data_IF_904906600324
#
_entry.id   IF_904906600324
#
_cell.length_a   1.000
_cell.length_b   1.000
_cell.length_c   1.000
_cell.angle_alpha   90.00
_cell.angle_beta   90.00
_cell.angle_gamma   90.00
#
_symmetry.space_group_name_H-M   'P 1'
#
loop_
_entity.id
_entity.type
_entity.pdbx_description
1 polymer ?
#
# COMPACT_ATOMS: atom_id res chain seq x y z
N UNK A 1 -46.70 27.70 34.95
CA UNK A 1 -45.54 27.78 33.99
C UNK A 1 -44.77 26.52 33.83
N UNK A 2 -45.45 25.98 32.81
CA UNK A 2 -44.84 25.14 31.87
C UNK A 2 -44.21 25.12 30.85
N UNK A 3 -42.19 24.65 31.00
CA UNK A 3 -41.73 24.86 30.19
C UNK A 3 -41.53 23.45 28.95
N UNK A 4 -41.73 24.33 27.86
CA UNK A 4 -41.98 23.14 26.66
C UNK A 4 -40.30 22.79 25.97
N UNK A 5 -40.12 21.56 26.49
CA UNK A 5 -38.64 21.06 26.09
C UNK A 5 -38.77 20.79 24.73
N UNK A 6 -38.41 21.54 23.75
CA UNK A 6 -37.84 21.56 22.24
C UNK A 6 -37.41 20.04 21.87
N UNK A 7 -37.95 19.06 21.31
CA UNK A 7 -37.29 18.10 20.70
C UNK A 7 -36.66 18.19 19.53
N UNK A 8 -35.43 18.51 19.85
CA UNK A 8 -34.22 18.39 18.63
C UNK A 8 -34.17 17.18 18.14
N UNK A 9 -34.96 17.22 17.39
CA UNK A 9 -34.52 16.07 16.24
C UNK A 9 -33.16 15.65 15.79
N UNK A 10 -33.03 14.64 16.58
CA UNK A 10 -31.13 14.36 16.01
C UNK A 10 -31.76 13.27 14.50
N UNK A 11 -30.78 13.83 13.69
CA UNK A 11 -30.86 13.79 12.14
C UNK A 11 -29.99 12.65 12.90
N UNK A 12 -29.57 10.81 12.40
CA UNK A 12 -29.46 10.12 12.57
C UNK A 12 -27.78 10.40 11.56
N UNK A 13 -26.99 10.08 12.08
CA UNK A 13 -25.95 10.43 11.18
C UNK A 13 -25.55 9.78 10.20
N UNK A 14 -25.28 10.01 8.91
CA UNK A 14 -25.39 8.85 7.51
C UNK A 14 -24.69 8.08 8.18
N UNK A 15 -25.02 6.55 7.52
CA UNK A 15 -24.59 5.54 7.49
C UNK A 15 -23.03 5.41 6.54
N UNK A 16 -22.27 5.17 6.89
CA UNK A 16 -20.59 4.86 6.62
C UNK A 16 -20.15 4.88 4.76
N UNK A 17 -21.24 4.21 4.34
CA UNK A 17 -21.53 4.17 3.14
C UNK A 17 -22.02 5.36 2.65
N UNK A 18 -22.92 6.19 2.86
CA UNK A 18 -23.55 7.30 2.20
C UNK A 18 -22.43 8.67 2.68
N UNK A 19 -21.59 8.42 3.50
CA UNK A 19 -21.22 9.33 4.32
C UNK A 19 -19.89 9.82 3.12
N UNK A 20 -19.17 8.30 2.38
CA UNK A 20 -18.08 8.29 1.56
C UNK A 20 -18.37 7.98 0.19
N UNK A 21 -19.72 8.50 -0.04
CA UNK A 21 -20.19 8.47 -1.31
C UNK A 21 -19.47 9.85 -2.12
N UNK A 22 -19.22 10.89 -1.44
CA UNK A 22 -18.65 11.83 -2.22
C UNK A 22 -17.21 11.55 -3.19
N UNK A 23 -16.43 11.04 -2.50
CA UNK A 23 -15.27 10.08 -2.69
C UNK A 23 -15.39 8.92 -3.73
N UNK A 24 -16.05 8.34 -3.86
CA UNK A 24 -16.57 7.79 -5.40
C UNK A 24 -15.97 8.13 -6.46
N UNK A 25 -14.56 8.09 -7.15
CA UNK A 25 -14.50 8.52 -8.31
C UNK A 25 -14.71 7.82 -9.57
N UNK A 26 -14.28 6.12 -9.35
CA UNK A 26 -14.61 5.15 -10.68
C UNK A 26 -15.01 4.16 -9.70
N UNK A 27 -15.21 3.43 -10.68
CA UNK A 27 -16.12 1.54 -10.33
C UNK A 27 -15.13 0.93 -9.76
N UNK A 28 -13.98 0.78 -10.98
CA UNK A 28 -12.92 -0.73 -10.68
C UNK A 28 -11.83 -0.25 -11.06
N UNK A 29 -10.67 -0.86 -9.85
CA UNK A 29 -8.99 -0.67 -10.61
C UNK A 29 -8.95 -2.15 -10.81
N UNK A 30 -8.71 -2.53 -11.83
CA UNK A 30 -6.91 -4.03 -12.61
C UNK A 30 -6.23 -3.81 -12.64
N UNK A 31 -5.62 -4.69 -11.45
CA UNK A 31 -4.42 -4.76 -11.51
C UNK A 31 -3.75 -5.96 -12.27
N UNK A 32 -2.68 -6.13 -12.65
CA UNK A 32 -1.80 -7.13 -13.33
C UNK A 32 -2.71 -7.59 -14.69
N UNK A 33 -1.99 -8.95 -14.59
CA UNK A 33 -0.90 -9.30 -14.22
C UNK A 33 0.26 -8.89 -14.20
N UNK A 34 1.39 -8.84 -13.77
CA UNK A 34 2.54 -8.57 -13.53
C UNK A 34 3.19 -8.93 -14.70
N UNK A 35 4.19 -8.43 -15.71
CA UNK A 35 5.27 -8.78 -16.23
C UNK A 35 6.62 -8.75 -15.94
N UNK A 36 7.05 -9.79 -15.35
CA UNK A 36 8.19 -9.88 -14.50
C UNK A 36 9.71 -10.00 -15.70
N UNK A 37 10.75 -9.31 -15.92
CA UNK A 37 11.85 -9.21 -15.79
C UNK A 37 13.11 -9.31 -14.86
N UNK A 38 14.62 -9.71 -15.16
CA UNK A 38 15.03 -9.84 -14.30
C UNK A 38 15.55 -8.78 -13.52
N UNK A 39 15.24 -7.10 -14.24
CA UNK A 39 15.59 -6.29 -13.65
C UNK A 39 14.44 -5.22 -13.56
N UNK A 40 13.39 -5.74 -13.92
CA UNK A 40 12.34 -4.81 -14.00
C UNK A 40 11.17 -5.82 -14.07
N UNK A 41 9.84 -5.05 -13.36
CA UNK A 41 8.75 -5.48 -13.56
C UNK A 41 7.48 -4.82 -14.04
N UNK A 42 6.55 -5.06 -14.76
CA UNK A 42 6.03 -3.92 -15.11
C UNK A 42 4.42 -4.51 -14.87
N UNK A 43 3.19 -3.99 -14.52
CA UNK A 43 2.43 -3.80 -14.23
C UNK A 43 0.98 -3.02 -14.66
N UNK A 44 0.11 -3.79 -15.35
CA UNK A 44 -0.68 -2.58 -15.82
C UNK A 44 -1.52 -2.65 -14.54
N UNK A 45 -2.33 -1.19 -14.75
CA UNK A 45 -3.61 -0.47 -14.10
C UNK A 45 -4.75 -0.59 -15.20
N UNK A 46 -5.75 -0.73 -14.83
CA UNK A 46 -6.77 -0.41 -16.06
C UNK A 46 -7.85 0.21 -15.05
N UNK A 47 -8.34 1.31 -15.21
CA UNK A 47 -9.58 1.77 -14.50
C UNK A 47 -10.92 1.68 -15.60
N UNK A 48 -11.80 1.49 -14.79
CA UNK A 48 -13.55 1.46 -14.78
C UNK A 48 -13.52 2.80 -14.96
N UNK A 49 -14.13 3.62 -15.29
CA UNK A 49 -15.25 5.09 -15.25
C UNK A 49 -16.29 4.97 -14.59
N UNK A 50 -16.88 5.84 -13.91
CA UNK A 50 -18.43 5.67 -13.46
C UNK A 50 -19.42 5.40 -14.61
N UNK A 51 -18.95 6.15 -16.28
CA UNK A 51 -19.55 6.38 -17.22
C UNK A 51 -19.56 4.52 -17.93
N UNK A 52 -18.71 3.77 -17.49
CA UNK A 52 -18.28 2.26 -18.37
C UNK A 52 -16.55 2.82 -19.24
N UNK A 53 -16.19 3.88 -18.90
CA UNK A 53 -15.00 3.92 -20.26
C UNK A 53 -14.01 3.30 -19.09
N UNK A 54 -12.64 2.65 -19.88
CA UNK A 54 -11.46 2.16 -19.60
C UNK A 54 -10.26 2.85 -20.35
N UNK A 55 -9.71 3.06 -19.39
CA UNK A 55 -8.20 3.81 -18.65
C UNK A 55 -7.20 2.65 -18.29
N UNK A 56 -6.31 2.77 -19.39
CA UNK A 56 -5.42 1.85 -19.11
C UNK A 56 -3.48 2.64 -18.55
N UNK A 57 -2.77 2.69 -17.88
CA UNK A 57 -1.71 2.92 -17.34
C UNK A 57 -0.73 1.69 -17.07
N UNK A 58 0.37 1.87 -17.01
CA UNK A 58 1.36 1.11 -16.68
C UNK A 58 2.35 1.27 -15.07
N UNK A 59 2.36 0.20 -14.40
CA UNK A 59 3.37 1.01 -12.84
C UNK A 59 4.62 -0.34 -13.57
N UNK A 60 5.59 0.71 -13.67
CA UNK A 60 6.85 -0.10 -13.81
C UNK A 60 8.29 0.67 -12.15
N UNK A 61 8.10 -0.64 -12.27
CA UNK A 61 9.56 -0.97 -11.42
C UNK A 61 10.93 -1.04 -12.14
N UNK A 62 11.85 -0.50 -11.98
CA UNK A 62 13.63 -1.05 -12.25
C UNK A 62 14.97 -0.87 -11.43
N UNK A 63 15.60 -1.61 -11.24
CA UNK A 63 16.46 -1.90 -10.17
C UNK A 63 17.65 -2.00 -11.29
N UNK A 64 18.63 -1.95 -10.76
CA UNK A 64 20.36 -1.93 -11.09
C UNK A 64 20.49 -3.22 -11.31
N UNK A 65 20.34 -3.79 -10.49
CA UNK A 65 20.39 -5.80 -10.14
C UNK A 65 19.18 -6.80 -10.94
N UNK A 66 19.49 -7.65 -11.23
CA UNK A 66 18.80 -8.55 -11.57
C UNK A 66 18.14 -9.50 -10.47
N UNK A 67 16.97 -8.84 -9.70
CA UNK A 67 16.66 -9.41 -8.11
C UNK A 67 15.39 -10.88 -8.76
N UNK A 68 14.95 -10.73 -10.38
CA UNK A 68 13.92 -11.24 -10.35
C UNK A 68 14.13 -12.48 -11.04
N UNK A 69 13.21 -14.02 -11.07
CA UNK A 69 13.50 -14.73 -11.92
C UNK A 69 12.39 -15.12 -12.78
N UNK A 70 11.90 -14.53 -13.71
CA UNK A 70 10.64 -15.03 -14.25
C UNK A 70 9.74 -16.58 -14.31
N UNK A 71 10.78 -17.11 -14.40
CA UNK A 71 10.24 -18.52 -14.26
C UNK A 71 10.27 -18.81 -12.79
N UNK A 72 10.19 -18.56 -11.80
CA UNK A 72 10.59 -18.79 -10.34
C UNK A 72 9.06 -18.14 -10.00
N UNK A 73 8.01 -18.88 -9.25
CA UNK A 73 6.70 -18.84 -8.41
C UNK A 73 7.14 -17.94 -7.33
N UNK A 74 8.17 -17.77 -6.88
CA UNK A 74 7.88 -16.86 -5.30
C UNK A 74 8.42 -15.36 -6.45
N UNK A 75 8.90 -15.63 -7.28
CA UNK A 75 9.67 -14.31 -7.83
C UNK A 75 8.42 -13.35 -8.39
N UNK A 76 7.93 -14.49 -8.91
CA UNK A 76 6.24 -13.95 -9.63
C UNK A 76 5.23 -13.13 -8.69
N UNK A 77 5.02 -14.10 -7.63
CA UNK A 77 4.19 -13.74 -6.54
C UNK A 77 4.98 -12.31 -5.97
N UNK A 78 6.39 -12.18 -5.57
CA UNK A 78 7.01 -10.93 -4.70
C UNK A 78 6.46 -9.77 -6.30
N UNK A 79 6.91 -9.90 -7.43
CA UNK A 79 6.62 -9.10 -8.66
C UNK A 79 5.18 -8.52 -7.48
N UNK A 80 4.08 -9.45 -7.82
CA UNK A 80 2.73 -9.18 -7.93
C UNK A 80 2.97 -8.34 -6.91
N UNK A 81 3.17 -8.72 -5.62
CA UNK A 81 2.50 -8.10 -4.82
C UNK A 81 3.45 -6.73 -4.39
N UNK A 82 4.73 -6.61 -4.44
CA UNK A 82 5.65 -5.53 -4.59
C UNK A 82 3.87 -4.70 -5.69
N UNK A 83 3.97 -4.77 -6.88
CA UNK A 83 2.97 -3.63 -7.75
C UNK A 83 1.29 -4.00 -7.42
N UNK A 84 1.06 -4.63 -6.15
CA UNK A 84 -0.52 -4.55 -5.72
C UNK A 84 -0.34 -2.99 -4.75
N UNK A 85 1.01 -3.16 -4.14
CA UNK A 85 0.72 -1.95 -2.90
C UNK A 85 0.35 -0.57 -3.50
N UNK A 86 0.39 -0.24 -4.95
CA UNK A 86 0.23 1.02 -4.91
C UNK A 86 -1.52 1.18 -4.93
N UNK A 87 -2.20 0.20 -5.64
CA UNK A 87 -3.42 0.09 -5.69
C UNK A 87 -4.42 0.03 -4.11
N UNK A 88 -3.67 -0.08 -3.18
CA UNK A 88 -4.13 0.46 -2.11
C UNK A 88 -4.72 1.62 -1.55
N UNK A 89 -4.21 2.54 -2.19
CA UNK A 89 -4.39 4.07 -2.13
C UNK A 89 -5.95 4.46 -2.46
N UNK A 90 -6.22 3.59 -3.88
CA UNK A 90 -7.56 3.98 -4.33
C UNK A 90 -8.71 3.58 -3.47
N UNK A 91 -8.48 2.55 -2.44
CA UNK A 91 -9.60 1.66 -1.66
C UNK A 91 -10.79 2.37 -1.25
N UNK A 92 -10.38 3.88 -0.80
CA UNK A 92 -11.88 4.82 -0.55
C UNK A 92 -12.43 5.20 -2.08
N UNK A 93 -11.80 5.17 -2.61
CA UNK A 93 -12.18 5.98 -4.01
C UNK A 93 -12.80 5.62 -5.41
N UNK A 94 -13.20 3.51 -5.20
CA UNK A 94 -13.78 2.91 -6.47
C UNK A 94 -14.38 1.48 -5.08
N UNK A 95 -15.60 0.60 -6.25
CA UNK A 95 -16.01 -0.02 -5.52
C UNK A 95 -15.48 -1.67 -5.37
N UNK A 96 -14.72 -1.52 -6.88
CA UNK A 96 -13.76 -2.95 -6.47
C UNK A 96 -12.33 -2.79 -6.91
N UNK A 97 -11.20 -3.37 -6.55
CA UNK A 97 -10.23 -3.48 -6.73
C UNK A 97 -9.80 -5.19 -7.37
N UNK A 98 -9.32 -5.12 -8.44
CA UNK A 98 -9.19 -6.78 -8.86
C UNK A 98 -7.79 -6.94 -9.26
N UNK A 99 -7.01 -7.77 -8.02
CA UNK A 99 -5.77 -8.09 -8.60
C UNK A 99 -5.69 -9.51 -8.89
N UNK A 100 -5.09 -9.37 -10.17
CA UNK A 100 -5.01 -10.70 -10.97
C UNK A 100 -3.35 -10.85 -11.27
N UNK A 101 -3.06 -12.39 -10.53
CA UNK A 101 -1.75 -12.27 -10.14
C UNK A 101 -1.39 -14.13 -9.25
N UNK A 102 -0.16 -14.87 -8.70
CA UNK A 102 -0.71 -15.57 -7.92
C UNK A 102 -0.26 -14.93 -6.26
N UNK A 103 -1.51 -14.52 -6.13
CA UNK A 103 -1.53 -14.32 -4.63
C UNK A 103 -1.30 -15.52 -3.77
N UNK A 104 -1.17 -15.66 -2.75
CA UNK A 104 -1.36 -16.81 -1.59
C UNK A 104 -2.28 -16.53 -0.41
N UNK A 105 -2.93 -17.09 0.49
CA UNK A 105 -3.48 -16.78 1.36
C UNK A 105 -3.14 -15.57 1.97
N UNK A 106 -1.63 -15.82 2.31
CA UNK A 106 -1.00 -14.71 3.45
C UNK A 106 -1.07 -13.49 2.94
N UNK A 107 -0.99 -13.10 1.24
CA UNK A 107 -0.83 -11.99 0.92
C UNK A 107 -2.13 -11.58 0.69
N UNK A 108 -3.56 -11.85 0.31
CA UNK A 108 -4.56 -11.49 0.31
C UNK A 108 -4.92 -11.34 2.18
N UNK A 109 -4.51 -11.78 3.01
CA UNK A 109 -4.69 -11.16 4.42
C UNK A 109 -3.93 -9.95 4.48
N UNK A 110 -2.61 -9.92 3.67
CA UNK A 110 -1.77 -8.80 4.36
C UNK A 110 -2.69 -7.58 3.46
N UNK A 111 -3.05 -7.77 2.29
CA UNK A 111 -3.48 -6.47 1.08
C UNK A 111 -4.67 -5.97 1.81
N UNK A 112 -5.70 -7.01 2.43
CA UNK A 112 -6.78 -6.29 2.70
C UNK A 112 -6.56 -5.90 4.08
N UNK A 113 -5.63 -5.95 5.20
CA UNK A 113 -5.36 -5.53 6.23
C UNK A 113 -4.86 -3.76 5.75
N UNK A 114 -3.96 -4.02 4.85
CA UNK A 114 -3.40 -2.75 4.38
C UNK A 114 -4.35 -1.78 4.04
N UNK A 115 -4.65 -2.57 2.65
CA UNK A 115 -6.00 -1.28 2.20
C UNK A 115 -6.90 -0.86 2.95
N UNK A 116 -7.45 -1.84 4.38
CA UNK A 116 -8.03 -0.79 5.47
C UNK A 116 -7.42 0.01 6.15
N UNK A 117 -6.11 -0.05 6.35
CA UNK A 117 -5.44 1.08 7.29
C UNK A 117 -4.70 1.81 6.67
N UNK A 118 -4.84 1.85 4.91
CA UNK A 118 -4.37 2.99 3.82
C UNK A 118 -5.63 3.62 3.69
N UNK A 119 -7.20 2.93 3.87
CA UNK A 119 -8.35 3.91 3.94
C UNK A 119 -8.71 4.94 5.29
N UNK A 120 -7.78 4.48 6.37
CA UNK A 120 -8.37 4.75 7.52
C UNK A 120 -7.57 5.80 7.73
N UNK A 121 -5.91 5.96 6.77
CA UNK A 121 -5.15 7.22 7.30
C UNK A 121 -5.46 8.27 5.85
N UNK A 122 -6.12 7.61 5.29
CA UNK A 122 -6.44 9.02 3.93
C UNK A 122 -7.57 9.55 4.42
N UNK A 123 -8.75 8.74 5.12
CA UNK A 123 -9.57 9.82 5.10
C UNK A 123 -9.81 10.74 6.48
N UNK A 124 -8.71 9.76 7.29
CA UNK A 124 -8.77 10.54 8.75
C UNK A 124 -7.66 11.81 8.67
N UNK A 125 -6.57 11.66 7.60
CA UNK A 125 -5.36 12.54 7.69
C UNK A 125 -5.61 13.35 6.90
N UNK A 126 -6.17 13.31 5.34
CA UNK A 126 -6.30 14.02 4.20
C UNK A 126 -7.45 15.10 3.79
N UNK A 127 -8.43 14.29 4.63
CA UNK A 127 -10.18 14.75 4.38
C UNK A 127 -10.74 15.39 5.42
N UNK A 128 -10.49 14.74 6.83
CA UNK A 128 -11.25 15.54 7.69
C UNK A 128 -9.87 16.02 8.54
N UNK A 129 -8.81 16.39 8.16
CA UNK A 129 -8.05 17.73 8.53
C UNK A 129 -7.80 19.20 7.79
N UNK A 130 -7.92 19.67 8.11
CA UNK A 130 -8.24 20.86 7.13
C UNK A 130 -6.92 20.90 6.16
N UNK A 131 -7.07 21.20 4.75
CA UNK A 131 -6.82 20.50 3.71
C UNK A 131 -6.98 21.51 2.32
N UNK A 132 -5.87 22.36 2.14
CA UNK A 132 -6.51 23.35 1.58
C UNK A 132 -6.33 23.21 -0.60
N UNK A 133 -6.10 21.83 -0.38
CA UNK A 133 -6.19 20.84 -2.45
C UNK A 133 -7.66 20.40 -2.50
N UNK A 134 -8.14 20.45 -0.68
CA UNK A 134 -9.71 20.03 -1.18
C UNK A 134 -10.77 20.56 -1.79
N UNK A 135 -11.56 20.16 -2.98
CA UNK A 135 -13.04 20.99 -2.96
C UNK A 135 -13.96 20.47 -3.17
N UNK A 136 -15.08 21.32 -3.16
CA UNK A 136 -16.14 21.12 -3.86
C UNK A 136 -17.02 20.07 -2.22
N UNK A 137 -18.06 18.84 -2.56
CA UNK A 137 -17.89 17.75 -1.70
C UNK A 137 -16.89 16.81 -0.83
N UNK A 138 -16.08 17.06 -1.46
CA UNK A 138 -14.22 16.54 -0.57
C UNK A 138 -14.23 17.41 0.58
N UNK A 139 -14.54 18.32 0.52
CA UNK A 139 -13.70 19.36 1.26
C UNK A 139 -14.57 19.51 2.64
N UNK A 140 -15.67 18.72 2.74
CA UNK A 140 -16.98 19.47 3.74
C UNK A 140 -17.56 17.29 4.19
N UNK A 141 -16.79 16.28 4.48
CA UNK A 141 -17.07 15.00 4.52
C UNK A 141 -17.34 15.06 6.18
N UNK A 142 -18.38 14.40 6.53
CA UNK A 142 -18.74 13.92 7.62
C UNK A 142 -17.72 13.50 8.63
N UNK A 143 -18.23 14.18 9.65
CA UNK A 143 -17.02 12.71 10.49
C UNK A 143 -17.98 11.38 10.91
N UNK A 144 -17.51 10.23 10.66
CA UNK A 144 -18.19 8.95 9.87
C UNK A 144 -17.03 7.77 11.42
N UNK A 145 -17.66 7.46 12.15
CA UNK A 145 -17.27 6.78 13.10
C UNK A 145 -17.71 5.08 12.48
N UNK A 146 -16.35 4.69 11.76
CA UNK A 146 -17.12 3.25 11.19
C UNK A 146 -15.29 1.83 11.80
N UNK A 147 -16.07 0.77 11.88
CA UNK A 147 -14.55 0.22 11.56
C UNK A 147 -13.82 -0.38 10.60
N UNK A 148 -14.07 0.16 9.77
CA UNK A 148 -13.40 0.18 8.42
C UNK A 148 -13.97 1.58 7.50
N UNK A 149 -13.15 2.33 6.76
CA UNK A 149 -13.07 3.18 5.95
C UNK A 149 -13.15 2.62 4.49
N UNK A 150 -12.78 1.20 4.19
CA UNK A 150 -12.33 0.75 2.71
C UNK A 150 -13.71 0.33 2.05
N UNK A 151 -13.91 1.44 1.43
CA UNK A 151 -15.10 1.22 0.15
C UNK A 151 -14.63 -0.02 -0.49
N UNK A 152 -13.45 -0.11 -1.50
CA UNK A 152 -13.69 -1.44 -2.48
C UNK A 152 -13.81 -2.52 -1.79
N UNK A 153 -14.33 -3.21 -2.30
CA UNK A 153 -14.20 -4.92 -2.72
C UNK A 153 -12.76 -5.09 -2.77
N UNK A 154 -11.63 -6.02 -2.27
CA UNK A 154 -11.03 -6.68 -3.23
C UNK A 154 -10.89 -8.02 -3.11
N UNK A 155 -10.83 -8.17 -4.78
CA UNK A 155 -11.06 -9.62 -5.60
C UNK A 155 -9.48 -9.70 -6.30
N UNK A 156 -9.48 -11.54 -5.69
CA UNK A 156 -8.38 -11.85 -6.55
C UNK A 156 -8.37 -12.93 -7.39
N UNK A 157 -8.32 -12.85 -8.76
CA UNK A 157 -8.02 -12.81 -9.54
C UNK A 157 -6.56 -14.31 -10.14
N UNK A 158 -6.81 -15.47 -10.18
CA UNK A 158 -5.90 -16.35 -10.58
C UNK A 158 -5.21 -15.82 -12.18
N UNK A 159 -4.21 -15.53 -12.54
CA UNK A 159 -3.51 -15.40 -13.39
C UNK A 159 -4.04 -16.50 -14.46
N UNK A 160 -4.80 -16.18 -15.34
CA UNK A 160 -4.96 -16.96 -16.71
C UNK A 160 -4.16 -17.72 -17.49
N UNK A 161 -3.02 -17.12 -17.54
CA UNK A 161 -1.77 -17.38 -18.62
C UNK A 161 -1.01 -18.49 -17.96
N UNK A 162 -1.50 -19.85 -17.07
CA UNK A 162 -0.90 -20.88 -17.08
C UNK A 162 0.65 -20.14 -16.58
N UNK A 163 1.25 -19.43 -16.30
CA UNK A 163 2.67 -19.21 -15.92
C UNK A 163 2.65 -18.88 -14.76
N UNK A 164 2.25 -19.83 -13.61
CA UNK A 164 2.43 -19.24 -12.07
C UNK A 164 1.26 -20.72 -11.28
N UNK A 165 2.22 -21.61 -11.18
CA UNK A 165 2.24 -22.41 -10.00
C UNK A 165 2.08 -21.62 -8.79
N UNK A 166 0.83 -21.49 -7.71
CA UNK A 166 0.42 -20.85 -6.47
C UNK A 166 1.83 -21.09 -5.87
N UNK A 167 2.62 -20.86 -5.21
CA UNK A 167 3.41 -20.62 -3.97
C UNK A 167 2.81 -21.65 -3.58
N UNK A 168 3.73 -22.58 -3.15
CA UNK A 168 3.24 -23.99 -2.34
C UNK A 168 2.81 -23.37 -0.64
N UNK A 169 1.75 -23.47 -0.37
CA UNK A 169 1.14 -23.01 0.94
C UNK A 169 1.94 -23.54 2.02
N UNK A 170 2.60 -22.90 2.97
CA UNK A 170 3.34 -23.31 3.95
C UNK A 170 4.63 -23.16 3.80
N UNK A 171 5.71 -23.09 2.46
CA UNK A 171 7.17 -22.90 2.27
C UNK A 171 7.44 -21.26 2.81
N UNK A 172 8.30 -21.34 3.68
CA UNK A 172 9.14 -20.25 4.18
C UNK A 172 9.88 -19.38 2.68
N UNK A 173 10.22 -18.25 3.07
CA UNK A 173 11.24 -17.35 2.33
C UNK A 173 12.40 -17.97 2.39
N UNK A 174 13.47 -18.62 1.22
CA UNK A 174 14.59 -18.72 1.66
C UNK A 174 15.14 -17.36 2.32
N UNK A 175 15.52 -17.23 3.91
CA UNK A 175 15.82 -15.99 4.52
C UNK A 175 17.10 -16.05 5.35
N UNK A 176 17.92 -15.69 5.61
CA UNK A 176 18.61 -15.87 6.93
C UNK A 176 18.89 -15.44 7.73
N UNK A 177 18.81 -16.49 9.02
CA UNK A 177 18.34 -16.07 10.42
C UNK A 177 19.19 -14.94 10.41
N UNK A 178 20.65 -14.59 9.89
CA UNK A 178 21.21 -13.77 11.04
C UNK A 178 21.36 -12.88 10.29
N UNK A 179 21.12 -12.29 9.16
CA UNK A 179 21.18 -11.26 8.55
C UNK A 179 19.63 -10.34 8.80
N UNK A 180 19.68 -9.30 9.23
CA UNK A 180 18.85 -7.83 9.06
C UNK A 180 18.60 -6.95 8.29
N UNK A 181 17.89 -6.31 7.91
CA UNK A 181 17.46 -5.23 6.97
C UNK A 181 16.72 -4.38 8.20
N UNK A 182 17.51 -3.00 8.17
CA UNK A 182 17.02 -1.93 9.42
C UNK A 182 16.59 -0.67 8.03
N UNK A 183 15.18 -0.85 8.19
CA UNK A 183 15.09 0.69 7.44
C UNK A 183 15.52 1.90 8.43
N UNK A 184 15.42 3.15 7.61
CA UNK A 184 16.56 3.73 8.27
C UNK A 184 16.27 5.43 7.50
N UNK A 185 15.16 5.84 8.31
CA UNK A 185 15.00 7.49 7.86
C UNK A 185 16.26 8.76 8.19
N UNK A 186 17.70 8.16 8.53
CA UNK A 186 18.78 8.51 8.97
C UNK A 186 18.88 9.31 10.66
N UNK A 187 17.15 8.94 11.16
CA UNK A 187 17.34 9.67 12.68
C UNK A 187 17.46 8.56 13.92
N UNK A 188 17.39 9.33 14.86
CA UNK A 188 18.03 8.70 16.09
C UNK A 188 17.55 7.20 16.35
N UNK A 189 16.01 7.05 15.95
CA UNK A 189 15.36 5.82 16.61
C UNK A 189 15.76 4.47 15.84
N UNK A 190 16.28 4.86 14.31
CA UNK A 190 16.29 3.90 12.97
C UNK A 190 17.65 3.60 13.00
N UNK A 191 18.95 4.68 14.02
CA UNK A 191 20.27 4.55 14.01
C UNK A 191 20.38 3.75 15.22
N UNK A 192 19.47 3.73 16.65
CA UNK A 192 20.00 3.44 17.48
C UNK A 192 19.23 1.84 17.58
N UNK A 193 18.64 1.02 16.41
CA UNK A 193 17.46 0.07 16.34
C UNK A 193 18.85 -0.59 15.45
N UNK A 194 19.90 -0.05 14.18
CA UNK A 194 20.71 -0.33 13.47
C UNK A 194 21.90 -1.10 14.75
N UNK A 195 22.35 -0.24 15.63
CA UNK A 195 23.38 -0.26 16.80
C UNK A 195 22.87 -1.67 17.09
N UNK A 196 21.84 -1.60 18.21
CA UNK A 196 21.25 -2.19 18.32
C UNK A 196 20.75 -4.00 18.13
N UNK A 197 20.68 -4.47 16.96
CA UNK A 197 20.58 -5.33 16.31
C UNK A 197 22.36 -5.89 15.94
N UNK A 198 22.80 -4.91 15.36
CA UNK A 198 24.51 -4.86 15.14
C UNK A 198 24.93 -5.68 16.21
N UNK A 199 25.00 -5.40 17.50
CA UNK A 199 25.58 -5.46 18.88
C UNK A 199 25.03 -6.94 18.97
N UNK A 200 23.58 -7.07 19.06
CA UNK A 200 23.51 -8.34 18.75
C UNK A 200 23.76 -9.78 18.11
N UNK A 201 25.03 -8.99 17.45
CA UNK A 201 25.90 -10.45 16.37
C UNK A 201 24.82 -10.65 14.98
N UNK A 202 24.09 -9.29 14.72
CA UNK A 202 23.41 -9.98 13.35
C UNK A 202 24.34 -8.96 12.07
N UNK A 203 24.43 -9.54 11.19
CA UNK A 203 25.07 -8.96 9.82
C UNK A 203 23.59 -8.17 9.48
N UNK A 204 23.76 -6.53 9.44
CA UNK A 204 22.86 -5.62 9.68
C UNK A 204 23.31 -4.59 8.43
N UNK A 205 21.63 -4.48 7.77
CA UNK A 205 22.24 -3.60 6.25
C UNK A 205 20.80 -2.74 6.78
N UNK A 206 21.44 -1.64 6.95
CA UNK A 206 20.52 -0.73 6.88
C UNK A 206 19.86 -0.04 5.12
N UNK A 207 18.52 0.33 5.04
CA UNK A 207 18.15 0.19 3.82
C UNK A 207 17.56 1.57 4.15
N UNK A 208 17.89 2.67 2.92
CA UNK A 208 17.69 3.99 2.76
C UNK A 208 16.47 4.42 1.92
N UNK A 209 15.03 4.28 1.81
CA UNK A 209 14.25 5.15 0.68
C UNK A 209 14.53 6.86 0.54
N UNK A 210 14.76 6.38 -0.66
CA UNK A 210 14.98 7.96 -1.23
C UNK A 210 13.68 8.57 -1.66
N UNK A 211 13.19 8.83 -0.24
CA UNK A 211 11.53 9.76 -0.02
C UNK A 211 11.92 11.61 -0.57
N UNK A 212 11.56 11.93 -1.74
CA UNK A 212 11.79 13.36 -2.41
C UNK A 212 11.19 14.09 -0.83
N UNK A 213 12.10 15.71 -0.99
CA UNK A 213 12.32 16.73 0.11
C UNK A 213 13.69 16.61 0.77
N UNK A 214 12.46 17.50 2.36
CA UNK A 214 13.79 17.46 3.16
C UNK A 214 14.39 16.59 4.32
N UNK A 215 13.45 15.49 4.08
CA UNK A 215 13.70 13.95 4.84
C UNK A 215 14.98 13.64 4.42
N UNK A 216 14.87 13.52 2.97
CA UNK A 216 16.23 12.43 2.57
C UNK A 216 17.70 13.35 3.10
N UNK A 217 17.65 14.34 3.14
CA UNK A 217 18.85 14.97 3.72
C UNK A 217 18.77 14.24 4.56
N UNK A 218 18.44 14.01 6.07
CA UNK A 218 18.80 13.49 7.17
C UNK A 218 19.16 11.56 7.06
N UNK A 219 18.45 11.01 6.06
CA UNK A 219 18.91 9.64 5.57
C UNK A 219 19.99 9.78 4.68
N UNK A 220 20.25 10.89 3.86
CA UNK A 220 21.35 10.94 2.81
C UNK A 220 22.43 11.14 3.98
N UNK A 221 22.79 11.92 4.94
CA UNK A 221 23.90 11.95 5.93
C UNK A 221 24.35 10.44 6.93
N UNK A 222 23.31 9.97 7.19
CA UNK A 222 23.56 8.59 7.23
C UNK A 222 24.16 7.86 6.53
N UNK A 223 23.89 7.58 5.69
CA UNK A 223 24.06 6.58 4.19
C UNK A 223 25.09 6.67 3.80
N UNK A 224 25.54 8.42 3.70
CA UNK A 224 27.12 8.48 3.45
C UNK A 224 28.00 8.31 4.57
N UNK A 225 27.48 8.47 5.87
CA UNK A 225 28.48 8.02 7.34
C UNK A 225 28.72 6.39 6.85
N UNK A 226 27.34 5.43 6.74
CA UNK A 226 27.63 4.11 6.56
C UNK A 226 28.13 3.25 5.86
N UNK A 227 27.60 3.87 4.43
CA UNK A 227 28.42 3.18 2.88
C UNK A 227 29.73 2.93 3.35
N UNK A 228 30.68 3.65 3.91
CA UNK A 228 31.99 3.34 4.05
C UNK A 228 32.29 2.75 5.37
N UNK A 229 31.45 1.96 6.22
CA UNK A 229 31.68 1.63 7.51
C UNK A 229 31.16 0.65 7.62
N UNK A 230 29.91 0.28 6.92
CA UNK A 230 29.35 -1.23 6.46
C UNK A 230 29.83 -1.48 5.62
N UNK A 231 30.47 -3.26 5.58
CA UNK A 231 30.41 -3.99 4.35
C UNK A 231 29.52 -4.28 3.73
N UNK A 232 29.00 -4.57 2.19
CA UNK A 232 28.27 -4.93 1.23
C UNK A 232 27.78 -6.26 1.52
#
# INVERSE_FOLDING_TARGET
MAESTEDRGGVEPPGAEEGLEPLRAFRTLTVGPAVVEPARVRTPYRVTGLDGREEETELIYRWEEELFSPEEPDSLNLAALITAQAALNYGLFCDEIRFCGPFDSADRRFLNGAAGNTAREIYVNKFLRPNPFLVGPASNLPVIRSKSYLRARLVFEPNRTGAGALRREGRGWAASPERCAVLSSGGKDSLLSFGLVRELGYEVHPLFVNESGRHWFTALNAYRYLRDRVPE
#
